data_IF_280776886981
#
_entry.id   IF_280776886981
#
_cell.length_a   1.000
_cell.length_b   1.000
_cell.length_c   1.000
_cell.angle_alpha   90.00
_cell.angle_beta   90.00
_cell.angle_gamma   90.00
#
_symmetry.space_group_name_H-M   'P 1'
#
loop_
_entity.id
_entity.type
_entity.pdbx_description
1 polymer ?
#
# COMPACT_ATOMS: atom_id res chain seq x y z
N UNK A 1 -4.76 -19.47 -16.39
CA UNK A 1 -4.48 -18.12 -15.59
C UNK A 1 -5.68 -18.49 -14.98
N UNK A 2 -5.82 -17.79 -13.57
CA UNK A 2 -6.77 -17.84 -12.57
C UNK A 2 -7.02 -16.27 -12.44
N UNK A 3 -8.62 -15.82 -12.09
CA UNK A 3 -8.85 -14.83 -12.47
C UNK A 3 -8.89 -14.12 -10.80
N UNK A 4 -8.16 -12.85 -11.06
CA UNK A 4 -8.00 -12.34 -9.95
C UNK A 4 -9.38 -11.55 -9.03
N UNK A 5 -9.31 -12.29 -7.92
CA UNK A 5 -10.55 -11.19 -7.22
C UNK A 5 -10.84 -10.22 -7.08
N UNK A 6 -9.35 -9.71 -6.39
CA UNK A 6 -8.60 -8.00 -6.56
C UNK A 6 -7.76 -8.13 -7.33
N UNK A 7 -7.77 -7.05 -8.23
CA UNK A 7 -6.58 -6.30 -8.49
C UNK A 7 -6.44 -4.97 -8.44
N UNK A 8 -4.91 -4.69 -8.14
CA UNK A 8 -4.37 -3.11 -7.85
C UNK A 8 -3.42 -3.23 -8.34
N UNK A 9 -3.52 -1.77 -9.51
CA UNK A 9 -2.46 -1.46 -10.19
C UNK A 9 -1.93 -0.12 -9.68
N UNK A 10 -0.75 -0.18 -9.94
CA UNK A 10 0.00 1.68 -9.47
C UNK A 10 -0.46 2.61 -8.58
N UNK A 11 -1.13 1.51 -7.34
CA UNK A 11 -1.30 2.55 -5.35
C UNK A 11 -0.63 2.75 -5.13
N UNK A 12 -0.75 4.47 -5.62
CA UNK A 12 0.06 5.50 -4.49
C UNK A 12 -0.47 6.25 -3.49
N UNK A 13 0.13 6.63 -2.64
CA UNK A 13 -0.51 6.64 -1.18
C UNK A 13 0.46 8.09 -0.73
N UNK A 14 0.17 9.50 -0.75
CA UNK A 14 1.05 10.59 -0.12
C UNK A 14 -0.19 10.98 1.08
N UNK A 15 0.74 11.38 2.12
CA UNK A 15 0.43 12.17 3.17
C UNK A 15 0.70 13.38 3.00
N UNK A 16 0.07 15.00 3.28
CA UNK A 16 0.82 16.08 3.45
C UNK A 16 0.64 16.80 4.77
N UNK A 17 1.97 16.49 5.52
CA UNK A 17 2.33 16.86 7.14
C UNK A 17 2.78 18.48 6.92
N UNK A 18 1.81 19.68 6.89
CA UNK A 18 2.79 20.67 6.69
C UNK A 18 3.14 21.14 5.82
N UNK A 19 4.09 21.89 5.81
CA UNK A 19 5.36 21.90 4.79
C UNK A 19 5.69 20.61 3.53
N UNK A 20 5.69 19.87 4.06
CA UNK A 20 6.50 17.88 4.04
C UNK A 20 5.38 16.88 3.32
N UNK A 21 5.88 16.64 2.53
CA UNK A 21 5.09 15.42 1.92
C UNK A 21 5.86 14.49 2.11
N UNK A 22 4.99 13.37 2.71
CA UNK A 22 5.48 11.95 2.96
C UNK A 22 4.82 10.97 1.52
N UNK A 23 5.50 10.15 0.90
CA UNK A 23 5.29 9.38 -0.22
C UNK A 23 4.89 7.80 0.98
N UNK A 24 3.94 7.44 1.00
CA UNK A 24 3.57 6.33 2.44
C UNK A 24 3.45 4.78 1.29
N UNK A 25 2.76 4.95 -0.01
CA UNK A 25 2.60 4.02 -1.19
C UNK A 25 3.46 4.52 -2.43
N UNK A 26 4.18 3.61 -2.64
CA UNK A 26 5.16 4.50 -4.15
C UNK A 26 4.60 3.42 -4.94
N UNK A 27 3.61 3.38 -5.94
CA UNK A 27 3.37 2.86 -7.15
C UNK A 27 3.09 1.27 -6.63
N UNK A 28 2.06 0.69 -5.99
CA UNK A 28 2.34 -0.89 -5.57
C UNK A 28 0.97 -0.98 -6.81
N UNK A 29 1.62 -2.59 -7.32
CA UNK A 29 1.26 -3.71 -7.80
C UNK A 29 0.36 -4.98 -7.15
N UNK A 30 -0.41 -4.96 -6.60
CA UNK A 30 -0.98 -6.51 -6.14
C UNK A 30 -2.30 -6.78 -6.35
N UNK A 31 -2.44 -8.57 -6.78
CA UNK A 31 -3.72 -9.04 -6.80
C UNK A 31 -3.77 -10.23 -6.11
N UNK A 32 -5.28 -10.37 -5.64
CA UNK A 32 -5.54 -11.54 -4.89
C UNK A 32 -6.69 -12.46 -5.40
N UNK A 33 -5.87 -13.47 -5.43
CA UNK A 33 -7.32 -14.90 -5.97
C UNK A 33 -8.29 -14.88 -4.92
N UNK A 34 -9.30 -15.61 -5.79
CA UNK A 34 -10.92 -15.65 -4.98
C UNK A 34 -10.41 -17.25 -3.98
N UNK A 35 -10.58 -17.04 -2.67
CA UNK A 35 -9.91 -18.05 -1.61
C UNK A 35 -8.46 -17.58 -0.50
N UNK A 36 -7.94 -17.05 -1.25
CA UNK A 36 -6.35 -16.39 -1.02
C UNK A 36 -6.62 -15.80 0.65
N UNK A 37 -6.39 -16.21 1.17
CA UNK A 37 -5.96 -15.59 2.58
C UNK A 37 -4.79 -15.16 2.94
N UNK A 38 -4.78 -13.78 2.84
CA UNK A 38 -3.84 -12.41 2.60
C UNK A 38 -3.53 -12.00 3.94
N UNK A 39 -2.23 -11.76 4.42
CA UNK A 39 -1.73 -10.76 5.86
C UNK A 39 -0.89 -9.41 5.10
N UNK A 40 -0.79 -8.52 5.46
CA UNK A 40 -0.38 -7.06 5.68
C UNK A 40 0.53 -6.79 6.46
N UNK A 41 1.58 -7.03 6.44
CA UNK A 41 2.77 -6.54 7.75
C UNK A 41 3.47 -6.00 7.32
N UNK A 42 3.95 -4.98 8.28
CA UNK A 42 4.95 -3.60 7.93
C UNK A 42 5.47 -3.22 9.13
N UNK A 43 6.41 -2.39 9.62
CA UNK A 43 7.05 -1.95 10.28
C UNK A 43 6.38 -0.27 10.72
N UNK A 44 6.12 -0.11 11.89
CA UNK A 44 5.42 1.51 12.21
C UNK A 44 6.31 2.40 11.71
N UNK A 45 6.10 3.09 10.78
CA UNK A 45 7.25 4.71 10.86
C UNK A 45 6.67 5.29 11.62
N UNK A 46 7.29 5.57 12.52
CA UNK A 46 7.70 6.10 13.77
C UNK A 46 8.70 7.60 13.21
N UNK A 47 9.16 8.16 12.43
CA UNK A 47 10.14 8.51 12.29
C UNK A 47 9.87 10.13 11.98
N UNK A 48 8.61 10.51 11.75
CA UNK A 48 7.42 11.79 11.49
C UNK A 48 7.04 12.57 13.25
N UNK A 49 7.43 12.19 14.61
CA UNK A 49 7.02 13.29 15.08
C UNK A 49 8.42 13.92 15.65
N UNK A 50 8.05 15.08 14.83
CA UNK A 50 8.57 16.60 14.95
C UNK A 50 7.43 17.71 15.06
#
# INVERSE_FOLDING_TARGET
MTEAFLEISHLSKTFELGKNRVVALHSVDFQVEKGEFVAIMGQADLVNRH
#
